data_IF_108003361157
#
_entry.id   IF_108003361157
#
_cell.length_a   1.000
_cell.length_b   1.000
_cell.length_c   1.000
_cell.angle_alpha   90.00
_cell.angle_beta   90.00
_cell.angle_gamma   90.00
#
_symmetry.space_group_name_H-M   'P 1'
#
loop_
_entity.id
_entity.type
_entity.pdbx_description
1 polymer ?
#
# COMPACT_ATOMS: atom_id res chain seq x y z
N UNK A 1 47.56 18.34 -42.18
CA UNK A 1 46.43 17.79 -41.24
C UNK A 1 45.03 19.16 -40.87
N UNK A 2 43.80 19.30 -41.47
CA UNK A 2 43.31 20.42 -41.21
C UNK A 2 42.41 20.24 -40.22
N UNK A 3 42.62 21.01 -38.90
CA UNK A 3 41.62 20.83 -37.65
C UNK A 3 40.71 21.80 -38.04
N UNK A 4 39.54 21.83 -38.05
CA UNK A 4 38.40 21.93 -38.24
C UNK A 4 38.31 23.22 -36.84
N UNK A 5 37.95 24.48 -37.05
CA UNK A 5 37.99 24.92 -35.82
C UNK A 5 36.82 24.82 -35.60
N UNK A 6 35.94 24.36 -34.75
CA UNK A 6 34.39 24.16 -34.38
C UNK A 6 34.21 25.89 -33.43
N UNK A 7 33.07 26.58 -34.36
CA UNK A 7 32.90 27.70 -33.52
C UNK A 7 31.93 27.84 -32.36
N UNK A 8 32.86 28.46 -31.34
CA UNK A 8 32.16 28.43 -30.11
C UNK A 8 30.67 28.42 -29.87
N UNK A 9 30.04 29.24 -31.16
CA UNK A 9 28.03 28.86 -30.55
C UNK A 9 27.94 27.89 -31.18
N UNK A 10 28.43 27.21 -32.33
CA UNK A 10 28.08 25.54 -32.45
C UNK A 10 28.63 24.26 -31.14
N UNK A 11 29.32 24.94 -30.72
CA UNK A 11 30.34 24.14 -29.06
C UNK A 11 29.06 24.44 -28.40
N UNK A 12 28.83 25.80 -27.95
CA UNK A 12 27.27 25.68 -26.57
C UNK A 12 26.32 25.12 -27.20
N UNK A 13 25.78 24.96 -28.33
CA UNK A 13 24.84 24.19 -28.43
C UNK A 13 24.43 22.58 -28.07
N UNK A 14 25.60 22.39 -28.62
CA UNK A 14 25.68 20.94 -28.38
C UNK A 14 26.01 20.79 -26.92
N UNK A 15 26.26 21.12 -26.08
CA UNK A 15 25.98 21.19 -24.52
C UNK A 15 24.88 21.24 -24.01
N UNK A 16 23.95 22.47 -24.65
CA UNK A 16 22.64 22.33 -24.24
C UNK A 16 21.75 21.61 -24.99
N UNK A 17 22.43 20.85 -25.79
CA UNK A 17 21.31 19.34 -26.26
C UNK A 17 21.63 18.44 -25.46
N UNK A 18 22.83 18.49 -25.10
CA UNK A 18 23.39 17.33 -24.30
C UNK A 18 22.67 17.09 -22.45
N UNK A 19 22.64 18.72 -22.29
CA UNK A 19 21.97 18.53 -20.77
C UNK A 19 20.25 18.55 -20.90
N UNK A 20 19.55 18.73 -21.84
CA UNK A 20 18.30 18.19 -22.32
C UNK A 20 18.13 17.07 -22.38
N UNK A 21 18.96 16.17 -22.69
CA UNK A 21 18.81 14.49 -22.61
C UNK A 21 19.04 13.84 -21.10
N UNK A 22 19.88 14.37 -20.45
CA UNK A 22 20.37 13.51 -19.11
C UNK A 22 19.20 14.37 -17.95
N UNK A 23 18.53 15.05 -18.41
CA UNK A 23 17.31 15.84 -17.18
C UNK A 23 15.80 14.88 -17.55
N UNK A 24 15.56 13.45 -18.58
CA UNK A 24 15.12 13.18 -18.52
C UNK A 24 14.60 11.46 -18.01
N UNK A 25 16.05 11.25 -17.28
CA UNK A 25 16.23 10.34 -16.06
C UNK A 25 16.05 10.63 -14.70
N UNK A 26 14.92 11.51 -14.13
CA UNK A 26 14.21 11.43 -12.65
C UNK A 26 13.09 11.32 -12.55
N UNK A 27 12.69 10.10 -12.78
CA UNK A 27 11.37 9.88 -12.31
C UNK A 27 11.73 8.13 -11.70
N UNK A 28 12.41 6.97 -12.28
CA UNK A 28 13.07 6.31 -11.69
C UNK A 28 13.14 5.91 -10.34
N UNK A 29 11.91 5.56 -9.50
CA UNK A 29 11.81 5.92 -8.07
C UNK A 29 12.20 4.25 -7.75
N UNK A 30 13.56 4.20 -7.81
CA UNK A 30 14.41 2.48 -7.32
C UNK A 30 13.73 2.25 -6.02
N UNK A 31 12.67 2.75 -5.45
CA UNK A 31 11.97 1.92 -4.08
C UNK A 31 10.72 2.51 -3.75
N UNK A 32 9.84 2.28 -5.08
CA UNK A 32 8.33 2.45 -5.16
C UNK A 32 8.52 0.77 -3.97
N UNK A 33 8.10 0.37 -3.10
CA UNK A 33 8.09 -0.21 -1.95
C UNK A 33 7.00 -1.12 -2.75
N UNK A 34 6.66 -2.10 -3.61
CA UNK A 34 6.13 -2.27 -4.17
C UNK A 34 5.23 -3.79 -2.96
N UNK A 35 4.61 -3.37 -1.97
CA UNK A 35 3.96 -3.38 -0.63
C UNK A 35 2.67 -4.03 -1.66
N UNK A 36 2.58 -5.59 -1.49
CA UNK A 36 0.96 -6.01 -2.43
C UNK A 36 -0.04 -5.10 -1.65
N UNK A 37 -0.99 -4.83 -2.64
CA UNK A 37 -2.09 -4.19 -2.13
C UNK A 37 -3.46 -4.82 -2.72
N UNK A 38 -4.00 -4.84 -1.68
CA UNK A 38 -5.56 -5.39 -1.82
C UNK A 38 -6.35 -3.96 -0.92
N UNK A 39 -7.51 -4.11 -2.08
CA UNK A 39 -8.53 -3.73 -2.31
C UNK A 39 -9.51 -4.06 -2.03
N UNK A 40 -10.15 -4.13 -0.37
CA UNK A 40 -11.40 -4.54 0.67
C UNK A 40 -12.72 -3.99 0.25
N UNK A 41 -12.97 -3.50 -0.46
CA UNK A 41 -14.32 -2.53 -1.04
C UNK A 41 -14.84 -3.71 -1.34
N UNK A 42 -16.33 -3.53 -1.38
CA UNK A 42 -17.12 -4.97 -1.68
C UNK A 42 -17.00 -6.24 -0.79
N UNK A 43 -15.39 -6.35 -0.26
CA UNK A 43 -15.47 -7.46 0.39
C UNK A 43 -15.28 -7.29 2.17
N UNK A 44 -16.38 -8.32 2.88
CA UNK A 44 -16.15 -8.38 3.97
C UNK A 44 -14.67 -9.10 4.73
N UNK A 45 -14.60 -9.95 3.90
CA UNK A 45 -13.61 -11.25 4.32
C UNK A 45 -12.77 -11.39 2.55
N UNK A 46 -11.42 -12.11 3.38
CA UNK A 46 -10.73 -12.73 2.27
C UNK A 46 -10.07 -13.45 3.11
N UNK A 47 -8.97 -14.07 2.36
CA UNK A 47 -8.38 -15.07 2.82
C UNK A 47 -7.12 -15.22 1.76
N UNK A 48 -6.19 -15.25 2.71
CA UNK A 48 -4.48 -15.10 1.60
C UNK A 48 -3.40 -16.39 2.54
N UNK A 49 -2.48 -16.66 1.11
CA UNK A 49 -1.92 -17.54 1.83
C UNK A 49 -0.53 -16.72 1.27
N UNK A 50 0.28 -16.58 2.16
CA UNK A 50 1.48 -15.88 2.44
C UNK A 50 2.75 -16.46 3.08
N UNK A 51 3.82 -15.81 2.80
CA UNK A 51 5.05 -16.57 3.24
C UNK A 51 5.57 -15.50 4.87
N UNK A 52 6.21 -15.75 5.86
CA UNK A 52 6.94 -14.87 7.05
C UNK A 52 7.71 -13.47 5.98
N UNK A 53 7.91 -12.43 6.37
CA UNK A 53 8.40 -11.44 5.69
C UNK A 53 7.73 -10.64 4.73
N UNK A 54 6.41 -11.09 4.58
CA UNK A 54 5.78 -10.17 3.56
C UNK A 54 5.01 -9.03 4.11
N UNK A 55 5.34 -7.95 2.74
CA UNK A 55 4.47 -6.62 3.71
C UNK A 55 3.15 -6.75 2.71
N UNK A 56 2.27 -6.50 3.29
CA UNK A 56 0.91 -6.22 2.94
C UNK A 56 0.14 -5.04 3.03
N UNK A 57 -0.80 -4.67 2.32
CA UNK A 57 -1.73 -3.10 2.28
C UNK A 57 -2.72 -2.99 2.42
N UNK A 58 -3.86 -3.32 2.97
CA UNK A 58 -5.04 -3.36 2.83
C UNK A 58 -5.93 -1.95 2.72
N UNK A 59 -6.27 -1.53 1.34
CA UNK A 59 -7.22 -0.58 1.53
C UNK A 59 -8.97 -0.87 1.69
N UNK A 60 -9.18 0.27 1.80
CA UNK A 60 -11.12 0.28 2.20
C UNK A 60 -11.52 1.59 2.34
N UNK A 61 -12.78 1.96 2.33
CA UNK A 61 -13.62 2.59 2.36
C UNK A 61 -13.72 3.16 3.58
N UNK A 62 -13.48 4.24 4.41
CA UNK A 62 -13.93 4.98 5.36
C UNK A 62 -15.40 4.54 5.96
N UNK A 63 -16.11 4.00 6.63
CA UNK A 63 -17.39 3.80 7.01
C UNK A 63 -17.86 5.06 7.70
N UNK A 64 -17.17 5.94 7.92
CA UNK A 64 -17.81 6.93 8.82
C UNK A 64 -18.98 7.76 7.86
N UNK A 65 -19.24 7.70 6.96
CA UNK A 65 -20.69 7.81 6.31
C UNK A 65 -21.70 6.79 6.90
N UNK A 66 -21.74 5.70 7.95
CA UNK A 66 -22.36 5.07 8.40
C UNK A 66 -22.67 5.33 10.02
N UNK A 67 -22.05 6.96 10.04
CA UNK A 67 -21.71 7.03 12.13
C UNK A 67 -20.58 5.82 13.02
N UNK A 68 -19.42 5.37 11.95
CA UNK A 68 -19.18 4.37 12.85
C UNK A 68 -17.17 5.29 12.85
N UNK A 69 -16.72 4.87 13.67
CA UNK A 69 -15.59 5.16 13.91
C UNK A 69 -14.84 3.85 14.29
N UNK A 70 -13.16 4.49 13.88
CA UNK A 70 -12.33 3.25 14.46
C UNK A 70 -11.83 2.65 15.36
N UNK A 71 -11.95 1.55 16.03
CA UNK A 71 -11.64 1.13 17.13
C UNK A 71 -10.93 0.13 17.20
N UNK A 72 -9.70 -0.10 16.51
CA UNK A 72 -8.31 -0.86 16.70
C UNK A 72 -8.32 -1.55 15.80
N UNK A 73 -7.51 -2.63 16.03
CA UNK A 73 -7.04 -4.09 14.77
C UNK A 73 -7.10 -4.99 16.03
N UNK A 74 -7.64 -6.05 15.74
CA UNK A 74 -7.24 -7.79 16.47
C UNK A 74 -6.45 -8.11 15.64
N UNK A 75 -4.87 -9.22 15.75
CA UNK A 75 -4.28 -10.12 15.24
C UNK A 75 -3.45 -10.52 16.22
N UNK A 76 -2.85 -11.51 15.63
CA UNK A 76 -1.85 -12.24 16.68
C UNK A 76 -0.67 -11.70 16.39
N UNK A 77 -0.01 -10.88 17.74
CA UNK A 77 1.08 -10.25 17.26
C UNK A 77 3.01 -11.14 17.10
N UNK A 78 2.15 -12.37 17.11
CA UNK A 78 3.66 -13.22 16.97
C UNK A 78 3.53 -14.19 15.96
N UNK A 79 2.74 -13.72 14.92
CA UNK A 79 2.30 -13.81 13.15
C UNK A 79 2.42 -12.60 12.81
N UNK A 80 1.82 -11.61 13.01
CA UNK A 80 1.51 -10.63 12.22
C UNK A 80 2.00 -9.05 12.95
N UNK A 81 2.76 -8.01 12.35
CA UNK A 81 2.84 -6.75 12.87
C UNK A 81 1.69 -5.67 11.97
N UNK A 82 1.20 -4.96 12.53
CA UNK A 82 0.83 -3.60 11.78
C UNK A 82 1.62 -2.66 11.92
N UNK A 83 2.62 -2.36 10.92
CA UNK A 83 3.61 -1.54 10.66
C UNK A 83 3.00 -0.12 10.30
N UNK A 84 2.00 0.04 9.92
CA UNK A 84 1.10 1.55 9.59
C UNK A 84 -0.53 1.60 9.33
N UNK A 85 -0.90 2.49 10.24
CA UNK A 85 -2.36 2.74 9.46
C UNK A 85 -2.71 4.54 9.08
N UNK A 86 -2.62 4.32 8.15
CA UNK A 86 -3.33 6.00 7.67
C UNK A 86 -4.69 5.95 7.52
N UNK A 87 -4.91 7.26 7.49
CA UNK A 87 -6.46 7.92 6.86
C UNK A 87 -6.22 8.62 5.99
N UNK A 88 -6.43 8.09 4.50
CA UNK A 88 -6.47 9.09 3.18
C UNK A 88 -7.55 9.84 3.17
N UNK A 89 -7.47 11.18 2.75
CA UNK A 89 -9.02 12.23 2.75
C UNK A 89 -9.59 11.89 1.35
N UNK A 90 -10.57 11.89 1.44
CA UNK A 90 -11.19 11.70 -0.15
C UNK A 90 -10.82 13.07 -1.09
N UNK A 91 -10.24 13.06 -2.10
CA UNK A 91 -9.94 14.23 -3.12
C UNK A 91 -11.49 14.85 -3.87
N UNK A 92 -12.75 14.47 -3.26
CA UNK A 92 -13.85 14.07 -4.42
C UNK A 92 -14.38 15.83 -4.12
N UNK A 93 -14.22 15.96 -2.37
CA UNK A 93 -14.45 17.02 -1.80
C UNK A 93 -16.00 16.59 -1.60
N UNK A 94 -16.60 15.64 -1.88
CA UNK A 94 -18.10 15.53 -1.79
C UNK A 94 -18.41 15.11 -0.24
N UNK A 95 -19.34 16.43 0.26
CA UNK A 95 -20.39 16.12 1.64
C UNK A 95 -20.71 14.43 1.47
N UNK A 96 -20.25 13.78 2.61
CA UNK A 96 -20.45 12.09 2.97
C UNK A 96 -19.56 11.17 2.64
N UNK A 97 -18.54 12.13 1.89
CA UNK A 97 -17.22 10.79 1.40
C UNK A 97 -15.94 11.25 2.42
N UNK A 98 -15.66 10.51 3.35
CA UNK A 98 -14.74 10.15 4.23
C UNK A 98 -13.66 9.08 3.88
N UNK A 99 -13.24 9.50 2.50
CA UNK A 99 -11.94 8.80 2.28
C UNK A 99 -12.00 7.17 2.78
N UNK A 100 -10.31 6.88 2.57
CA UNK A 100 -10.25 5.68 3.14
C UNK A 100 -9.53 5.13 4.03
N UNK A 101 -9.18 4.15 4.67
CA UNK A 101 -8.37 3.63 5.62
C UNK A 101 -7.09 2.78 4.82
N UNK A 102 -6.14 2.77 5.01
CA UNK A 102 -4.75 1.99 4.36
C UNK A 102 -4.25 1.84 5.79
N UNK A 103 -4.21 -0.01 5.77
CA UNK A 103 -3.28 -0.56 7.45
C UNK A 103 -2.08 -1.36 6.14
N UNK A 104 -1.02 -1.16 6.85
CA UNK A 104 0.38 -1.92 6.23
C UNK A 104 0.67 -2.94 7.15
N UNK A 105 0.58 -3.93 6.52
CA UNK A 105 1.19 -5.22 7.97
C UNK A 105 2.29 -6.13 7.44
N UNK A 106 3.09 -6.31 8.11
CA UNK A 106 4.25 -7.36 7.74
C UNK A 106 3.87 -8.79 8.85
N UNK A 107 3.87 -9.61 7.62
CA UNK A 107 3.95 -10.63 8.15
C UNK A 107 5.64 -11.67 9.23
N UNK A 108 5.39 -12.07 9.97
CA UNK A 108 6.57 -12.24 10.79
C UNK A 108 6.65 -13.70 11.34
N UNK A 109 5.15 -14.47 11.61
CA UNK A 109 5.35 -15.73 12.13
C UNK A 109 4.79 -16.93 10.78
N UNK A 110 4.65 -18.03 11.64
CA UNK A 110 3.99 -19.20 10.63
C UNK A 110 3.38 -19.53 11.44
N UNK A 111 1.67 -19.72 10.46
CA UNK A 111 0.09 -20.08 11.16
C UNK A 111 -0.59 -19.38 10.63
N UNK A 112 -1.44 -19.85 11.03
CA UNK A 112 -3.28 -19.21 10.75
C UNK A 112 -4.02 -18.22 11.43
N UNK A 113 -3.91 -17.23 11.34
CA UNK A 113 -4.36 -15.96 12.26
C UNK A 113 -5.50 -15.31 11.73
N UNK A 114 -6.54 -15.10 11.83
CA UNK A 114 -7.60 -13.59 11.19
C UNK A 114 -6.69 -12.02 12.08
N UNK A 115 -6.57 -11.67 10.73
CA UNK A 115 -6.55 -9.73 11.19
C UNK A 115 -8.07 -9.11 11.13
N UNK A 116 -8.64 -8.58 12.15
CA UNK A 116 -9.82 -8.08 12.53
C UNK A 116 -9.90 -6.68 12.54
N UNK A 117 -10.23 -6.15 11.70
CA UNK A 117 -10.18 -4.36 11.54
C UNK A 117 -11.29 -4.25 12.16
N UNK A 118 -11.58 -3.14 13.47
CA UNK A 118 -12.74 -3.50 14.36
C UNK A 118 -13.29 -1.66 14.15
N UNK A 119 -15.30 -1.30 14.37
CA UNK A 119 -15.74 -0.02 14.31
C UNK A 119 -15.96 -0.42 15.67
N UNK A 120 -16.83 0.83 15.84
CA UNK A 120 -18.04 1.31 16.96
C UNK A 120 -18.64 2.20 16.63
N UNK A 121 -19.59 2.39 17.02
CA UNK A 121 -20.76 3.62 17.14
C UNK A 121 -20.41 4.55 18.60
N UNK A 122 -20.13 5.71 17.98
CA UNK A 122 -19.92 6.75 19.16
C UNK A 122 -20.73 6.52 20.16
N UNK A 123 -20.50 6.77 21.49
CA UNK A 123 -21.57 6.17 22.68
C UNK A 123 -21.69 4.31 22.75
N UNK A 124 -21.24 3.81 21.56
CA UNK A 124 -21.80 2.32 22.44
C UNK A 124 -20.16 1.83 22.46
N UNK A 125 -19.92 0.68 23.68
CA UNK A 125 -19.03 0.12 24.08
C UNK A 125 -18.74 -1.49 23.37
N UNK A 126 -20.27 -1.62 22.53
CA UNK A 126 -19.96 -2.77 21.41
C UNK A 126 -18.77 -2.26 20.15
N UNK A 127 -18.18 -3.34 19.54
CA UNK A 127 -17.48 -3.67 18.51
C UNK A 127 -17.89 -4.44 17.91
N UNK A 128 -17.91 -3.64 16.36
CA UNK A 128 -18.36 -4.81 14.92
C UNK A 128 -16.51 -4.87 14.44
N UNK A 129 -16.99 -5.98 13.62
CA UNK A 129 -15.90 -6.59 12.92
C UNK A 129 -16.03 -5.51 11.53
N UNK A 130 -15.42 -5.11 10.91
CA UNK A 130 -15.64 -3.93 9.53
C UNK A 130 -15.31 -5.21 8.24
N UNK A 131 -14.00 -5.80 8.87
CA UNK A 131 -13.35 -6.13 7.62
C UNK A 131 -12.21 -7.09 8.63
N UNK A 132 -12.48 -8.47 8.16
CA UNK A 132 -11.61 -9.86 8.37
C UNK A 132 -10.56 -10.05 7.05
N UNK A 133 -9.68 -10.30 7.72
CA UNK A 133 -8.32 -10.98 6.78
C UNK A 133 -7.58 -12.19 7.07
N UNK A 134 -8.16 -13.59 6.88
CA UNK A 134 -7.81 -14.64 7.17
C UNK A 134 -6.40 -14.49 6.76
N UNK A 135 -5.39 -14.78 7.14
CA UNK A 135 -4.29 -15.14 7.07
C UNK A 135 -3.48 -16.35 6.91
N UNK A 136 -3.18 -17.10 6.33
CA UNK A 136 -2.36 -18.39 6.62
C UNK A 136 -1.16 -17.99 6.12
N UNK A 137 -0.14 -18.22 6.74
CA UNK A 137 1.58 -17.68 7.02
C UNK A 137 2.33 -19.42 7.10
N UNK A 138 2.45 -19.60 5.25
CA UNK A 138 3.31 -21.29 5.39
C UNK A 138 4.52 -21.07 4.79
N UNK A 139 5.55 -21.76 4.89
CA UNK A 139 7.19 -21.24 4.46
C UNK A 139 6.72 -21.70 3.10
N UNK A 140 5.93 -22.27 2.66
CA UNK A 140 5.88 -22.28 0.65
C UNK A 140 5.24 -21.34 0.41
N UNK A 141 4.39 -20.38 0.77
CA UNK A 141 3.31 -18.95 0.30
C UNK A 141 2.64 -19.94 -0.44
N UNK A 142 2.12 -19.00 -1.43
CA UNK A 142 0.04 -19.31 -2.26
C UNK A 142 1.56 -20.66 -2.98
N UNK A 143 0.21 -21.41 -3.11
CA UNK A 143 0.60 -23.10 -3.71
C UNK A 143 1.38 -22.52 -5.44
N UNK A 144 2.33 -23.10 -5.87
CA UNK A 144 2.37 -23.11 -7.25
C UNK A 144 1.61 -23.91 -7.76
N UNK A 145 0.64 -23.01 -8.60
CA UNK A 145 0.22 -23.08 -9.46
C UNK A 145 0.90 -23.83 -10.76
N UNK A 146 1.40 -25.09 -10.67
CA UNK A 146 2.04 -25.48 -11.68
C UNK A 146 1.26 -25.86 -12.94
N UNK A 147 1.13 -24.76 -14.11
CA UNK A 147 0.23 -25.38 -15.37
C UNK A 147 1.48 -26.32 -15.65
#
# INVERSE_FOLDING_TARGET
MRIVKFNSVKRLFVILVLTFIVSGCSSLNPFADSVAEYDMDGKHEIKLELMPGEQLAFEMRNPGSGGYLFDGVSFDPELVSLDKFKIIKADSGQIGDFGRWRFKFTTIGLGSSPVIINIKRPGENTRDAYKVINMDITKDGPPFFKW
#
